data_IF_590160059782
#
_entry.id   IF_590160059782
#
_cell.length_a   1.000
_cell.length_b   1.000
_cell.length_c   1.000
_cell.angle_alpha   90.00
_cell.angle_beta   90.00
_cell.angle_gamma   90.00
#
_symmetry.space_group_name_H-M   'P 1'
#
loop_
_entity.id
_entity.type
_entity.pdbx_description
1 polymer ?
#
# COMPACT_ATOMS: atom_id res chain seq x y z
N UNK A 1 24.17 -17.19 -21.85
CA UNK A 1 25.45 -15.78 -21.66
C UNK A 1 24.21 -15.34 -20.43
N UNK A 2 25.21 -15.06 -19.31
CA UNK A 2 24.49 -14.54 -18.20
C UNK A 2 24.98 -13.35 -18.24
N UNK A 3 23.28 -12.71 -18.43
CA UNK A 3 23.40 -10.93 -17.81
C UNK A 3 22.84 -10.37 -16.88
N UNK A 4 23.98 -10.11 -15.92
CA UNK A 4 23.74 -9.86 -14.41
C UNK A 4 23.32 -8.31 -14.48
N UNK A 5 22.58 -7.83 -14.70
CA UNK A 5 21.68 -6.54 -14.33
C UNK A 5 22.29 -6.23 -12.56
N UNK A 6 23.09 -4.91 -12.87
CA UNK A 6 23.77 -4.35 -11.36
C UNK A 6 22.60 -3.51 -11.65
N UNK A 7 21.76 -2.72 -10.37
CA UNK A 7 20.98 -2.31 -10.37
C UNK A 7 21.71 -0.89 -9.61
N UNK A 8 21.99 -0.38 -10.25
CA UNK A 8 22.60 0.87 -9.43
C UNK A 8 21.87 2.12 -8.64
N UNK A 9 22.55 1.93 -7.03
CA UNK A 9 22.04 2.84 -6.00
C UNK A 9 21.99 4.03 -6.43
N UNK A 10 20.65 4.86 -6.88
CA UNK A 10 20.48 6.74 -7.11
C UNK A 10 20.83 6.93 -6.19
N UNK A 11 22.00 7.12 -5.66
CA UNK A 11 21.75 8.23 -4.19
C UNK A 11 21.58 9.57 -5.00
N UNK A 12 20.66 10.09 -4.72
CA UNK A 12 19.95 11.48 -4.60
C UNK A 12 21.03 12.30 -3.95
N UNK A 13 21.73 12.94 -4.44
CA UNK A 13 22.66 14.19 -3.76
C UNK A 13 21.87 15.29 -3.76
N UNK A 14 21.70 15.56 -2.78
CA UNK A 14 21.04 16.81 -2.15
C UNK A 14 22.14 18.19 -2.04
N UNK A 15 22.49 18.52 -3.21
CA UNK A 15 23.32 19.85 -3.31
C UNK A 15 22.83 21.17 -1.79
N UNK A 16 23.50 21.11 -1.35
CA UNK A 16 23.25 22.11 -0.38
C UNK A 16 24.10 23.16 -0.36
N UNK A 17 23.68 23.86 -1.58
CA UNK A 17 23.74 25.30 -2.39
C UNK A 17 24.39 26.30 -0.78
N UNK A 18 25.71 26.96 -0.41
CA UNK A 18 25.56 27.64 0.72
C UNK A 18 24.97 29.11 0.07
N UNK A 19 23.96 29.58 0.97
CA UNK A 19 23.47 31.14 0.14
C UNK A 19 24.20 32.11 1.02
N UNK A 20 25.08 32.75 -0.04
CA UNK A 20 26.08 33.50 0.36
C UNK A 20 25.28 35.11 0.56
N UNK A 21 24.95 35.95 1.34
CA UNK A 21 24.41 36.91 1.10
C UNK A 21 24.78 37.80 0.43
N UNK A 22 24.22 38.00 -1.22
CA UNK A 22 24.83 39.28 -1.76
C UNK A 22 24.70 40.90 -0.97
N UNK A 23 25.32 41.74 -0.64
CA UNK A 23 25.01 42.84 -0.88
C UNK A 23 25.13 43.63 -1.23
N UNK A 24 23.82 44.39 -2.29
CA UNK A 24 23.89 44.61 -3.42
C UNK A 24 22.89 45.91 -2.43
N UNK A 25 23.61 47.27 -2.21
CA UNK A 25 23.62 48.29 -1.76
C UNK A 25 22.95 49.49 -3.19
N UNK A 26 21.94 49.42 -3.21
CA UNK A 26 20.78 50.59 -4.32
C UNK A 26 19.90 50.74 -3.36
N UNK A 27 20.05 52.21 -2.79
CA UNK A 27 18.67 52.96 -2.04
C UNK A 27 18.19 52.95 -3.14
N UNK A 28 16.78 52.12 -3.30
CA UNK A 28 15.71 53.17 -3.93
C UNK A 28 14.42 53.41 -3.01
N UNK A 29 13.96 54.32 -3.15
CA UNK A 29 13.08 54.78 -1.85
C UNK A 29 12.06 54.17 -1.55
N UNK A 30 11.34 54.03 -0.58
CA UNK A 30 10.58 52.76 0.07
C UNK A 30 9.16 53.07 -0.77
N UNK A 31 8.58 52.22 -1.68
CA UNK A 31 7.64 51.54 -2.63
C UNK A 31 6.70 51.45 -0.92
N UNK A 32 5.65 52.19 -0.84
CA UNK A 32 4.86 52.09 0.57
C UNK A 32 3.86 50.57 -0.08
N UNK A 33 4.18 49.82 -0.37
CA UNK A 33 3.83 48.26 -0.97
C UNK A 33 2.56 48.19 0.21
N UNK A 34 0.83 48.90 -0.43
CA UNK A 34 -0.10 48.76 0.29
C UNK A 34 -0.20 47.28 0.81
N UNK A 35 -0.64 46.97 2.25
CA UNK A 35 -0.18 46.36 3.20
C UNK A 35 -0.84 44.81 2.35
N UNK A 36 0.78 44.35 2.33
CA UNK A 36 0.69 42.53 2.49
C UNK A 36 -0.58 41.89 2.76
N UNK A 37 -1.05 41.10 1.73
CA UNK A 37 -2.55 40.79 2.51
C UNK A 37 -2.22 39.74 4.25
N UNK A 38 -2.85 40.53 5.08
CA UNK A 38 -2.48 39.83 6.44
C UNK A 38 -3.16 38.58 6.04
N UNK A 39 -1.35 38.14 6.47
CA UNK A 39 -1.25 36.14 6.56
C UNK A 39 -2.22 36.17 8.25
N UNK A 40 -3.41 35.52 7.72
CA UNK A 40 -3.97 35.31 8.54
C UNK A 40 -2.65 34.00 9.04
N UNK A 41 -2.78 33.06 9.98
CA UNK A 41 -2.38 31.83 10.19
C UNK A 41 -3.82 30.83 10.53
N UNK A 42 -3.77 30.39 9.37
CA UNK A 42 -5.21 29.23 9.16
C UNK A 42 -4.63 28.51 10.45
N UNK A 43 -5.46 28.67 11.41
CA UNK A 43 -4.82 28.31 13.08
C UNK A 43 -5.81 26.80 12.84
N UNK A 44 -5.13 25.75 12.32
CA UNK A 44 -5.03 24.30 12.62
C UNK A 44 -5.24 23.93 13.71
N UNK A 45 -6.95 24.19 14.52
CA UNK A 45 -6.99 23.91 16.09
C UNK A 45 -6.92 22.61 16.54
N UNK A 46 -6.38 22.67 17.12
CA UNK A 46 -5.50 21.16 17.83
C UNK A 46 -7.26 20.13 17.94
N UNK A 47 -7.15 19.09 17.57
CA UNK A 47 -8.12 18.22 17.62
C UNK A 47 -8.67 16.89 17.14
N UNK A 48 -10.08 16.52 16.51
CA UNK A 48 -9.89 15.09 16.11
C UNK A 48 -9.84 15.36 14.83
N UNK A 49 -9.92 14.41 13.99
CA UNK A 49 -9.97 14.44 12.62
C UNK A 49 -10.09 13.03 12.36
N UNK A 50 -10.95 12.25 10.46
CA UNK A 50 -11.45 11.68 10.36
C UNK A 50 -10.83 11.33 9.12
N UNK A 51 -10.02 10.22 8.60
CA UNK A 51 -9.55 10.52 7.18
C UNK A 51 -9.62 8.75 6.51
N UNK A 52 -9.89 8.58 5.28
CA UNK A 52 -10.05 7.49 4.22
C UNK A 52 -8.90 7.98 3.13
N UNK A 53 -8.61 7.17 2.98
CA UNK A 53 -7.68 6.84 1.70
C UNK A 53 -7.83 5.43 0.83
N UNK A 54 -7.03 5.86 -0.55
CA UNK A 54 -7.63 4.67 -1.32
C UNK A 54 -5.86 4.89 -1.56
N UNK A 55 -5.42 4.07 -1.97
CA UNK A 55 -3.43 4.15 -2.65
C UNK A 55 -3.64 3.04 -4.17
N UNK A 56 -2.91 3.64 -4.68
CA UNK A 56 -2.43 2.45 -5.99
C UNK A 56 -1.22 2.41 -5.29
N UNK A 57 -1.25 0.82 -5.67
CA UNK A 57 0.33 -0.22 -5.35
C UNK A 57 1.03 0.07 -6.73
N UNK A 58 2.25 0.56 -6.55
CA UNK A 58 3.02 0.62 -7.73
C UNK A 58 4.32 -0.87 -7.51
N UNK A 59 4.29 -1.45 -6.58
CA UNK A 59 4.61 -2.78 -7.02
C UNK A 59 3.94 -3.82 -6.50
N UNK A 60 4.20 -5.25 -7.13
CA UNK A 60 2.68 -6.24 -6.37
C UNK A 60 3.37 -6.32 -4.86
N UNK A 61 2.17 -6.58 -4.46
CA UNK A 61 2.87 -6.83 -2.81
C UNK A 61 3.20 -8.49 -2.28
N UNK A 62 2.47 -9.44 -3.77
CA UNK A 62 2.71 -10.56 -3.63
C UNK A 62 3.16 -10.55 -5.02
N UNK A 63 4.54 -11.34 -4.74
CA UNK A 63 5.19 -11.19 -6.22
C UNK A 63 5.37 -13.06 -6.66
N UNK A 64 4.21 -13.42 -7.60
CA UNK A 64 3.91 -14.45 -8.46
C UNK A 64 4.81 -14.49 -9.41
N UNK A 65 5.56 -15.82 -10.09
CA UNK A 65 6.41 -16.42 -10.98
C UNK A 65 5.04 -16.70 -12.05
N UNK A 66 4.68 -16.35 -13.29
CA UNK A 66 3.66 -16.64 -14.29
C UNK A 66 4.46 -18.18 -15.17
N UNK A 67 3.85 -19.34 -14.52
CA UNK A 67 4.21 -20.57 -15.72
C UNK A 67 3.11 -20.96 -16.04
N UNK A 68 3.37 -21.27 -17.54
CA UNK A 68 2.71 -22.10 -18.34
C UNK A 68 2.98 -23.29 -18.32
N UNK A 69 1.34 -23.31 -18.52
CA UNK A 69 1.43 -25.50 -18.26
C UNK A 69 0.50 -25.64 -19.11
N UNK A 70 0.54 -26.94 -20.02
CA UNK A 70 -0.90 -28.02 -21.17
C UNK A 70 -0.95 -28.52 -20.30
N UNK A 71 -2.30 -29.09 -20.39
CA UNK A 71 -3.35 -28.65 -20.18
C UNK A 71 -3.91 -27.75 -19.29
N UNK A 72 -3.27 -27.48 -18.07
CA UNK A 72 -4.10 -26.82 -17.28
C UNK A 72 -4.45 -25.14 -17.71
N UNK A 73 -5.10 -24.64 -16.78
CA UNK A 73 -5.14 -23.24 -16.94
C UNK A 73 -5.19 -22.69 -15.55
N UNK A 74 -4.05 -21.71 -15.84
CA UNK A 74 -4.01 -20.31 -15.10
C UNK A 74 -4.43 -19.05 -14.94
N UNK A 75 -5.17 -18.62 -13.75
CA UNK A 75 -5.70 -17.09 -13.38
C UNK A 75 -5.26 -17.15 -12.42
N UNK A 76 -4.55 -15.30 -12.51
CA UNK A 76 -3.89 -14.86 -11.71
C UNK A 76 -4.73 -13.41 -11.45
N UNK A 77 -5.41 -12.48 -11.01
CA UNK A 77 -6.10 -11.86 -10.56
C UNK A 77 -5.50 -10.76 -9.11
N UNK A 78 -4.84 -9.81 -9.64
CA UNK A 78 -3.69 -9.03 -8.46
C UNK A 78 -4.83 -7.54 -8.72
N UNK A 79 -5.23 -6.93 -7.43
CA UNK A 79 -5.71 -5.84 -7.08
C UNK A 79 -4.93 -5.09 -6.58
N UNK A 80 -4.42 -4.07 -7.35
CA UNK A 80 -3.22 -3.08 -6.92
C UNK A 80 -3.84 -1.83 -6.12
N UNK A 81 -4.62 -1.96 -5.36
CA UNK A 81 -5.65 -0.55 -4.83
C UNK A 81 -5.83 -1.30 -3.30
N UNK A 82 -4.92 -0.37 -2.11
CA UNK A 82 -5.12 -0.53 -1.48
C UNK A 82 -5.80 0.86 -0.58
N UNK A 83 -6.83 0.03 0.56
CA UNK A 83 -8.25 1.27 1.26
C UNK A 83 -7.65 1.34 2.62
N UNK A 84 -7.86 2.81 3.08
CA UNK A 84 -7.82 2.39 4.31
C UNK A 84 -8.64 3.63 5.00
N UNK A 85 -9.40 3.59 6.30
CA UNK A 85 -9.86 4.44 7.23
C UNK A 85 -9.07 4.68 8.13
N UNK A 86 -8.99 6.04 8.62
CA UNK A 86 -8.47 6.41 9.54
C UNK A 86 -8.95 7.54 11.06
N UNK A 87 -8.60 7.41 12.46
CA UNK A 87 -8.89 8.37 13.12
C UNK A 87 -7.88 9.15 14.01
N UNK A 88 -7.53 10.44 14.12
CA UNK A 88 -6.11 11.34 14.43
C UNK A 88 -6.59 12.20 14.82
N UNK A 89 -5.44 12.90 15.63
CA UNK A 89 -5.39 14.15 16.58
C UNK A 89 -4.58 14.99 15.99
N UNK A 90 -4.52 16.33 15.64
CA UNK A 90 -3.67 17.06 15.72
C UNK A 90 -3.18 17.93 16.54
N UNK A 91 -2.47 17.54 17.24
CA UNK A 91 -1.50 18.37 18.88
C UNK A 91 -1.04 19.65 18.90
N UNK A 92 -0.96 20.41 17.34
CA UNK A 92 -0.53 21.97 17.04
C UNK A 92 -0.61 21.74 15.68
N UNK A 93 -0.54 22.27 15.00
CA UNK A 93 -0.15 22.86 13.88
C UNK A 93 0.55 22.35 12.73
N UNK A 94 1.79 21.77 13.65
CA UNK A 94 3.11 21.02 12.77
C UNK A 94 3.06 19.25 13.36
N UNK A 95 2.10 19.17 13.80
CA UNK A 95 2.19 17.34 15.08
C UNK A 95 1.02 16.73 14.55
N UNK A 96 0.77 15.87 14.46
CA UNK A 96 -0.28 14.99 14.51
C UNK A 96 -0.07 13.74 14.46
N UNK A 97 -1.11 13.14 14.69
CA UNK A 97 -0.97 11.51 14.78
C UNK A 97 -2.34 11.45 14.45
N UNK A 98 -2.37 9.30 14.01
CA UNK A 98 -3.56 8.70 13.64
C UNK A 98 -3.63 7.56 13.83
N UNK A 99 -4.70 6.79 14.18
CA UNK A 99 -4.57 5.31 13.88
C UNK A 99 -5.51 4.57 12.79
N UNK A 100 -4.83 4.05 11.89
CA UNK A 100 -5.31 3.80 10.68
C UNK A 100 -5.54 2.42 10.43
N UNK A 101 -6.67 1.81 9.80
CA UNK A 101 -7.27 0.33 9.41
C UNK A 101 -7.30 0.29 8.00
N UNK A 102 -6.15 -0.57 7.27
CA UNK A 102 -5.97 -1.02 6.14
C UNK A 102 -6.62 -1.75 5.48
N UNK A 103 -7.03 -2.29 4.27
CA UNK A 103 -7.26 -3.37 3.44
C UNK A 103 -6.12 -3.42 2.66
N UNK A 104 -5.52 -4.65 2.73
CA UNK A 104 -4.81 -4.53 1.08
C UNK A 104 -5.55 -6.30 0.57
N UNK A 105 -5.77 -5.94 -0.74
CA UNK A 105 -6.50 -7.13 -1.49
C UNK A 105 -5.07 -7.85 -2.06
N UNK A 106 -5.41 -9.03 -1.99
CA UNK A 106 -4.35 -9.75 -2.09
C UNK A 106 -4.64 -10.26 -4.19
N UNK A 107 -3.60 -11.36 -4.30
CA UNK A 107 -3.75 -12.15 -5.47
C UNK A 107 -5.18 -13.45 -5.24
N UNK A 108 -5.70 -13.87 -5.99
CA UNK A 108 -6.28 -14.78 -6.56
C UNK A 108 -5.68 -15.65 -7.42
N UNK A 109 -4.98 -16.70 -7.37
CA UNK A 109 -4.66 -17.91 -8.12
C UNK A 109 -5.30 -18.65 -8.46
N UNK A 110 -5.77 -19.14 -9.19
CA UNK A 110 -6.43 -20.10 -9.92
C UNK A 110 -5.94 -21.29 -10.56
N UNK A 111 -6.02 -23.00 -10.53
CA UNK A 111 -5.33 -23.55 -11.27
C UNK A 111 -6.04 -24.60 -11.78
N UNK A 112 -6.42 -24.68 -12.75
CA UNK A 112 -7.69 -25.65 -13.49
C UNK A 112 -7.04 -26.50 -14.35
N UNK A 113 -7.16 -28.03 -13.67
CA UNK A 113 -7.33 -28.89 -15.11
C UNK A 113 -8.61 -29.70 -15.90
N UNK A 114 -8.56 -29.70 -16.78
CA UNK A 114 -10.13 -30.39 -17.12
C UNK A 114 -9.48 -31.04 -18.54
N UNK A 115 -9.94 -32.78 -18.80
CA UNK A 115 -9.44 -33.42 -19.81
C UNK A 115 -10.96 -33.95 -20.62
N UNK A 116 -11.93 -33.88 -20.23
CA UNK A 116 -13.36 -34.46 -19.92
C UNK A 116 -13.56 -34.25 -21.61
N UNK A 117 -12.77 -33.44 -22.74
CA UNK A 117 -12.63 -33.12 -24.28
C UNK A 117 -11.98 -34.64 -24.97
N UNK A 118 -11.14 -35.75 -23.96
CA UNK A 118 -9.98 -36.35 -24.26
C UNK A 118 -9.90 -37.84 -23.76
N UNK A 119 -10.71 -37.67 -22.10
CA UNK A 119 -10.59 -38.76 -21.35
C UNK A 119 -11.93 -39.40 -21.90
N UNK A 120 -11.99 -41.07 -21.74
CA UNK A 120 -13.43 -41.27 -21.87
C UNK A 120 -13.97 -41.36 -20.08
N UNK A 121 -12.79 -41.38 -19.01
CA UNK A 121 -13.63 -40.60 -17.63
C UNK A 121 -12.89 -39.40 -17.58
N UNK A 122 -13.65 -38.31 -17.11
CA UNK A 122 -13.46 -37.38 -17.22
C UNK A 122 -12.85 -37.28 -15.97
N UNK A 123 -11.29 -35.99 -15.90
CA UNK A 123 -10.40 -35.78 -14.58
C UNK A 123 -10.71 -34.10 -14.70
N UNK A 124 -11.22 -33.85 -13.46
CA UNK A 124 -11.59 -32.27 -13.09
C UNK A 124 -10.68 -31.73 -12.02
N UNK A 125 -9.16 -31.25 -11.91
CA UNK A 125 -8.69 -31.09 -10.99
C UNK A 125 -8.87 -29.10 -10.69
N UNK A 126 -9.08 -28.67 -9.62
CA UNK A 126 -8.80 -27.09 -9.40
C UNK A 126 -8.28 -26.89 -7.89
N UNK A 127 -7.48 -25.95 -8.27
CA UNK A 127 -6.49 -25.48 -6.65
C UNK A 127 -6.25 -23.92 -6.76
N UNK A 128 -7.32 -23.48 -6.26
CA UNK A 128 -7.53 -21.85 -5.77
C UNK A 128 -6.66 -21.36 -4.21
N UNK A 129 -5.70 -20.05 -4.88
CA UNK A 129 -4.54 -19.58 -3.22
C UNK A 129 -5.29 -18.07 -3.67
N UNK A 130 -6.12 -17.92 -2.32
CA UNK A 130 -5.88 -16.53 -2.22
C UNK A 130 -5.57 -15.82 -1.30
N UNK A 131 -4.56 -14.94 -1.27
CA UNK A 131 -3.72 -13.85 -0.14
C UNK A 131 -4.76 -12.65 0.06
N UNK A 132 -4.84 -12.37 1.09
CA UNK A 132 -5.13 -10.92 1.83
C UNK A 132 -4.35 -10.53 3.29
N UNK A 133 -4.68 -9.17 3.14
CA UNK A 133 -4.00 -8.63 4.84
C UNK A 133 -4.69 -7.82 5.12
N UNK A 134 -5.34 -7.48 6.66
CA UNK A 134 -5.45 -6.38 7.06
C UNK A 134 -4.77 -5.78 7.92
N UNK A 135 -4.17 -4.39 8.11
CA UNK A 135 -2.83 -3.56 8.66
C UNK A 135 -3.72 -2.73 9.88
N UNK A 136 -3.56 -2.58 10.97
CA UNK A 136 -3.63 -1.56 11.84
C UNK A 136 -2.01 -0.78 12.17
N UNK A 137 -2.14 0.50 11.98
CA UNK A 137 -0.78 1.25 11.75
C UNK A 137 -1.60 2.38 12.95
N UNK A 138 -0.24 2.99 13.49
CA UNK A 138 -0.43 3.64 14.74
C UNK A 138 0.71 4.56 13.67
N UNK A 139 0.29 6.31 13.40
CA UNK A 139 1.17 6.90 12.54
C UNK A 139 1.59 8.44 13.11
N UNK A 140 2.62 8.93 12.96
CA UNK A 140 2.94 10.36 13.51
C UNK A 140 3.14 11.19 12.07
N UNK A 141 2.84 12.22 11.89
CA UNK A 141 3.22 13.47 11.07
C UNK A 141 3.77 14.94 11.75
N UNK A 142 4.75 14.98 10.89
CA UNK A 142 5.18 16.45 11.36
C UNK A 142 4.51 17.42 9.90
N UNK A 143 3.97 18.17 9.69
CA UNK A 143 3.32 18.94 8.93
C UNK A 143 4.11 20.18 8.72
N UNK A 144 4.78 20.78 7.22
CA UNK A 144 6.05 21.64 7.43
C UNK A 144 5.75 23.09 7.24
N UNK A 145 4.49 23.44 7.65
CA UNK A 145 4.07 24.50 7.37
C UNK A 145 2.84 24.55 6.00
N UNK A 146 1.43 25.11 6.25
CA UNK A 146 0.77 26.06 5.51
C UNK A 146 1.13 27.27 4.74
N UNK A 147 1.36 26.62 3.11
CA UNK A 147 1.42 27.72 2.01
C UNK A 147 0.49 27.99 0.88
N UNK A 148 0.20 28.67 1.10
CA UNK A 148 -1.60 29.05 -0.02
C UNK A 148 -2.54 27.77 -0.18
N UNK A 149 -2.57 27.33 1.07
CA UNK A 149 -3.55 25.95 1.72
C UNK A 149 -2.79 24.81 1.68
N UNK A 150 -1.82 24.77 1.26
CA UNK A 150 -0.66 23.59 0.67
C UNK A 150 0.09 23.39 2.12
N UNK A 151 0.12 22.21 2.55
CA UNK A 151 0.99 21.64 4.05
C UNK A 151 1.69 20.24 3.55
N UNK A 152 3.07 20.58 3.00
CA UNK A 152 3.60 19.19 2.78
C UNK A 152 3.96 19.01 4.10
N UNK A 153 4.09 17.43 4.35
CA UNK A 153 4.00 16.25 5.59
C UNK A 153 5.04 15.29 5.26
N UNK A 154 5.55 15.23 6.26
CA UNK A 154 6.29 13.75 6.58
C UNK A 154 6.12 12.98 7.51
N UNK A 155 6.02 11.58 7.84
CA UNK A 155 5.04 10.44 8.58
C UNK A 155 6.03 9.25 9.00
N UNK A 156 6.17 8.79 9.54
CA UNK A 156 6.17 7.24 9.98
C UNK A 156 5.32 6.68 10.91
N UNK A 157 5.01 5.34 10.48
CA UNK A 157 4.18 4.67 11.79
C UNK A 157 4.41 3.37 12.08
N UNK A 158 4.00 2.67 12.84
CA UNK A 158 4.27 1.29 13.51
C UNK A 158 2.90 0.71 13.59
N UNK A 159 3.10 -0.64 13.25
CA UNK A 159 1.68 -1.20 13.49
C UNK A 159 1.82 -3.03 13.26
N UNK A 160 0.70 -3.83 13.09
CA UNK A 160 0.51 -4.89 13.19
C UNK A 160 -0.20 -5.48 11.58
N UNK A 161 0.34 -6.19 11.25
CA UNK A 161 -0.42 -6.69 9.85
C UNK A 161 -1.01 -8.14 9.74
N UNK A 162 -2.10 -8.61 9.96
CA UNK A 162 -2.60 -9.82 9.82
C UNK A 162 -2.84 -10.22 8.50
N UNK A 163 -2.06 -11.30 8.21
CA UNK A 163 -1.95 -11.84 6.75
C UNK A 163 -2.56 -13.04 6.90
N UNK A 164 -3.27 -13.43 5.31
CA UNK A 164 -4.25 -14.78 5.42
C UNK A 164 -3.71 -15.26 4.45
N UNK A 165 -3.75 -16.49 4.16
CA UNK A 165 -3.98 -16.98 2.99
C UNK A 165 -4.91 -18.47 2.90
N UNK A 166 -5.61 -18.47 2.37
CA UNK A 166 -6.53 -19.29 1.84
C UNK A 166 -5.65 -20.87 0.73
N UNK A 167 -5.60 -21.95 1.26
CA UNK A 167 -5.88 -22.63 0.11
C UNK A 167 -6.64 -23.91 -0.06
N UNK A 168 -7.33 -24.09 -1.20
CA UNK A 168 -8.57 -24.57 -1.89
C UNK A 168 -8.10 -25.58 -2.92
N UNK A 169 -8.21 -26.80 -2.74
CA UNK A 169 -7.90 -27.80 -3.86
C UNK A 169 -9.10 -28.69 -4.32
N UNK A 170 -9.51 -29.00 -5.31
CA UNK A 170 -10.45 -30.58 -5.34
C UNK A 170 -10.13 -30.74 -6.79
N UNK A 171 -10.13 -32.63 -6.74
CA UNK A 171 -10.67 -33.56 -7.53
C UNK A 171 -11.30 -34.29 -7.76
N UNK A 172 -11.94 -34.47 -9.20
CA UNK A 172 -12.83 -35.01 -9.15
C UNK A 172 -12.78 -35.80 -10.87
N UNK A 173 -13.06 -37.15 -10.64
CA UNK A 173 -13.00 -38.26 -11.70
C UNK A 173 -14.58 -38.79 -12.06
N UNK A 174 -15.07 -38.63 -13.42
CA UNK A 174 -16.23 -38.82 -13.92
C UNK A 174 -15.87 -40.29 -13.98
N UNK A 175 -15.74 -41.57 -13.21
CA UNK A 175 -15.55 -42.63 -12.88
C UNK A 175 -16.65 -43.61 -12.89
N UNK A 176 -17.84 -42.92 -12.00
CA UNK A 176 -19.21 -43.47 -10.68
C UNK A 176 -18.70 -43.69 -9.96
N UNK A 177 -17.34 -43.55 -8.83
CA UNK A 177 -16.91 -43.79 -7.92
C UNK A 177 -16.77 -42.63 -7.04
N UNK A 178 -18.18 -42.18 -6.13
CA UNK A 178 -17.67 -40.97 -5.54
C UNK A 178 -16.25 -40.83 -4.76
N UNK A 179 -15.90 -42.27 -4.55
CA UNK A 179 -15.17 -42.29 -3.17
C UNK A 179 -13.29 -41.87 -3.67
N UNK A 180 -13.13 -41.27 -4.65
CA UNK A 180 -11.97 -40.87 -5.16
C UNK A 180 -11.98 -39.91 -5.56
N UNK A 181 -13.52 -38.48 -4.97
CA UNK A 181 -13.25 -37.35 -4.84
C UNK A 181 -12.85 -36.93 -4.12
N UNK A 182 -11.63 -35.41 -4.00
CA UNK A 182 -10.88 -35.25 -2.54
C UNK A 182 -11.16 -33.89 -3.15
N UNK A 183 -11.24 -33.25 -1.35
CA UNK A 183 -11.00 -31.73 -1.22
C UNK A 183 -10.25 -31.39 0.12
N UNK A 184 -9.48 -30.65 -0.26
CA UNK A 184 -8.48 -29.77 0.71
C UNK A 184 -9.01 -28.23 0.43
N UNK A 185 -8.99 -27.95 1.87
CA UNK A 185 -9.05 -26.72 2.45
C UNK A 185 -8.36 -26.07 3.47
N UNK A 186 -7.32 -25.58 3.79
CA UNK A 186 -6.21 -24.77 4.44
C UNK A 186 -6.32 -23.18 4.55
N UNK A 187 -6.91 -22.51 5.80
CA UNK A 187 -6.74 -21.45 6.04
C UNK A 187 -5.78 -20.93 7.05
N UNK A 188 -4.92 -20.53 6.77
CA UNK A 188 -3.41 -19.93 7.90
C UNK A 188 -4.07 -18.47 8.09
N UNK A 189 -3.54 -17.71 9.18
CA UNK A 189 -3.13 -16.38 9.54
C UNK A 189 -2.12 -16.02 10.13
N UNK A 190 -1.30 -15.45 10.18
CA UNK A 190 -0.12 -14.93 10.61
C UNK A 190 -0.60 -13.31 11.01
N UNK A 191 0.22 -12.87 12.36
CA UNK A 191 0.23 -11.52 12.70
C UNK A 191 2.43 -11.38 12.76
N UNK A 192 1.96 -10.01 12.32
CA UNK A 192 3.42 -9.63 11.86
C UNK A 192 3.53 -8.10 12.33
N UNK A 193 4.69 -7.53 12.48
CA UNK A 193 5.19 -6.31 12.43
C UNK A 193 5.01 -5.50 11.46
N UNK A 194 4.51 -4.47 11.26
CA UNK A 194 4.89 -3.57 10.18
C UNK A 194 5.12 -1.79 10.88
N UNK A 195 6.31 -1.47 9.41
CA UNK A 195 6.47 0.08 9.75
C UNK A 195 5.87 0.56 8.53
N UNK A 196 5.64 1.75 8.60
CA UNK A 196 5.16 2.72 7.17
C UNK A 196 6.97 4.64 7.07
N UNK A 197 7.00 4.61 6.38
CA UNK A 197 7.34 6.07 5.72
C UNK A 197 6.48 6.77 4.98
N UNK A 198 5.82 7.57 5.45
CA UNK A 198 5.21 9.01 4.60
C UNK A 198 5.64 10.19 3.95
N UNK A 199 5.10 10.68 3.21
CA UNK A 199 5.87 12.14 2.96
C UNK A 199 4.38 12.50 1.56
N UNK A 200 3.89 13.71 1.73
CA UNK A 200 2.86 14.09 0.99
C UNK A 200 2.72 15.83 1.21
N UNK A 201 1.00 15.65 0.45
CA UNK A 201 1.23 17.14 0.50
C UNK A 201 -0.60 17.23 0.50
N UNK A 202 -1.01 18.23 1.32
CA UNK A 202 -2.03 18.07 1.99
C UNK A 202 -2.95 19.45 1.45
N UNK A 203 -4.07 19.45 0.90
CA UNK A 203 -4.65 20.59 0.16
C UNK A 203 -6.05 21.06 1.05
N UNK A 204 -6.07 21.94 1.66
CA UNK A 204 -7.30 22.75 2.29
C UNK A 204 -8.14 23.43 1.72
N UNK A 205 -9.20 22.44 0.96
CA UNK A 205 -10.33 22.70 0.46
C UNK A 205 -11.52 23.29 0.82
N UNK A 206 -11.46 23.29 2.32
CA UNK A 206 -12.46 24.02 3.18
C UNK A 206 -11.92 24.03 4.69
N UNK A 207 -12.54 24.86 5.59
CA UNK A 207 -12.01 25.01 6.57
C UNK A 207 -12.12 23.72 7.78
N UNK A 208 -12.83 22.40 7.29
CA UNK A 208 -12.86 21.62 7.81
C UNK A 208 -12.16 19.98 7.07
N UNK A 209 -11.81 20.51 5.44
CA UNK A 209 -11.47 19.43 4.22
C UNK A 209 -10.37 19.75 3.89
N UNK A 210 -9.80 18.37 3.89
CA UNK A 210 -8.26 18.82 3.26
C UNK A 210 -8.17 17.13 2.32
N UNK A 211 -7.90 17.88 0.87
CA UNK A 211 -7.37 16.12 0.48
C UNK A 211 -5.63 16.25 0.40
N UNK A 212 -5.22 14.50 0.35
CA UNK A 212 -4.07 14.28 0.53
C UNK A 212 -3.32 13.97 -0.53
N UNK A 213 -2.54 13.92 -0.62
CA UNK A 213 -1.69 13.71 -1.89
C UNK A 213 -0.35 13.03 -1.65
N UNK A 214 -0.16 11.64 -1.59
CA UNK A 214 0.73 11.00 -0.83
C UNK A 214 1.72 10.16 -1.42
N UNK A 215 2.90 9.71 -0.96
CA UNK A 215 3.30 8.85 -1.03
C UNK A 215 3.74 8.11 0.12
N UNK A 216 3.78 6.68 0.26
CA UNK A 216 3.91 5.83 1.56
C UNK A 216 4.67 4.59 1.39
N UNK A 217 5.68 4.51 1.88
CA UNK A 217 6.37 2.68 1.73
C UNK A 217 6.07 1.97 2.80
N UNK A 218 5.34 0.79 2.75
CA UNK A 218 4.52 0.12 3.69
C UNK A 218 5.49 -1.30 3.88
N UNK A 219 6.00 -1.71 5.14
CA UNK A 219 6.89 -2.89 4.95
C UNK A 219 6.09 -3.66 6.13
N UNK A 220 6.49 -5.10 5.62
CA UNK A 220 5.72 -6.25 7.09
C UNK A 220 6.96 -7.06 6.85
N UNK A 221 8.29 -7.30 7.46
CA UNK A 221 9.14 -8.09 7.05
C UNK A 221 8.64 -9.97 7.56
N UNK A 222 7.76 -9.91 8.41
CA UNK A 222 7.63 -11.08 8.80
C UNK A 222 6.30 -11.74 8.32
N UNK A 223 5.63 -11.25 7.87
CA UNK A 223 3.96 -11.01 6.98
C UNK A 223 4.50 -12.55 5.86
N UNK A 224 3.76 -13.04 6.08
CA UNK A 224 3.99 -14.85 5.45
C UNK A 224 2.77 -14.75 4.04
N UNK A 225 3.12 -15.07 2.95
CA UNK A 225 2.02 -15.17 1.92
C UNK A 225 2.72 -16.84 0.91
N UNK A 226 1.73 -16.88 0.41
CA UNK A 226 1.63 -18.29 -0.77
C UNK A 226 1.82 -18.10 -1.98
N UNK A 227 2.87 -18.73 -2.58
CA UNK A 227 2.89 -18.50 -4.18
C UNK A 227 2.57 -19.79 -4.54
N UNK A 228 2.48 -19.62 -6.14
CA UNK A 228 2.32 -21.14 -6.68
C UNK A 228 3.95 -20.95 -7.77
N UNK A 229 4.34 -22.05 -7.65
CA UNK A 229 5.32 -21.91 -8.57
C UNK A 229 5.36 -23.42 -9.69
N UNK A 230 4.37 -24.32 -8.81
CA UNK A 230 4.17 -25.64 -9.94
C UNK A 230 2.88 -25.92 -9.14
N UNK A 231 2.09 -26.86 -10.06
CA UNK A 231 0.85 -27.33 -9.61
C UNK A 231 0.95 -28.31 -8.29
N UNK A 232 2.14 -28.42 -8.05
CA UNK A 232 2.37 -29.40 -6.97
C UNK A 232 3.27 -28.57 -5.76
N UNK A 233 3.60 -27.58 -6.07
CA UNK A 233 4.71 -26.65 -5.15
C UNK A 233 3.95 -25.00 -4.81
N UNK A 234 3.58 -24.70 -3.09
CA UNK A 234 3.42 -23.72 -3.03
C UNK A 234 4.03 -23.10 -1.64
N UNK A 235 5.22 -22.64 -2.23
CA UNK A 235 5.89 -22.16 -1.10
C UNK A 235 5.38 -20.91 -0.31
N UNK A 236 6.01 -20.83 1.04
CA UNK A 236 5.77 -20.12 1.73
C UNK A 236 6.42 -18.65 1.36
N UNK A 237 6.03 -17.51 1.23
CA UNK A 237 7.32 -16.49 1.33
C UNK A 237 7.55 -15.71 2.63
N UNK A 238 8.18 -14.87 3.15
CA UNK A 238 8.29 -13.93 3.91
C UNK A 238 8.27 -12.42 3.45
N UNK A 239 7.69 -11.54 4.09
CA UNK A 239 8.38 -10.03 3.76
C UNK A 239 7.18 -9.68 2.91
N UNK A 240 6.16 -8.65 3.11
CA UNK A 240 5.28 -7.99 2.41
C UNK A 240 5.82 -6.41 2.28
N UNK A 241 6.15 -5.81 1.26
CA UNK A 241 6.80 -4.46 1.02
C UNK A 241 6.52 -4.24 -0.13
N UNK A 242 5.81 -2.40 -0.23
CA UNK A 242 5.19 -2.20 -1.39
C UNK A 242 5.26 -0.47 -1.16
N UNK A 243 5.34 0.33 -2.44
CA UNK A 243 5.47 1.78 -2.88
C UNK A 243 4.01 2.02 -2.59
N UNK A 244 3.60 2.85 -2.57
CA UNK A 244 1.85 3.30 -2.64
C UNK A 244 1.59 4.96 -2.95
N UNK A 245 1.22 5.10 -4.10
CA UNK A 245 0.44 6.42 -4.53
C UNK A 245 -0.62 6.34 -4.02
N UNK A 246 -0.58 7.41 -2.79
CA UNK A 246 -1.88 7.72 -1.62
C UNK A 246 -2.65 8.58 -2.09
N UNK A 247 -4.09 9.13 -1.64
CA UNK A 247 -5.34 10.04 -2.31
C UNK A 247 -5.97 9.73 -0.90
N UNK A 248 -6.41 10.84 -0.16
CA UNK A 248 -6.45 10.72 0.77
C UNK A 248 -7.74 12.10 1.30
N UNK A 249 -8.53 11.71 1.50
CA UNK A 249 -9.42 12.76 2.18
C UNK A 249 -9.29 12.82 3.75
N UNK A 250 -9.15 14.11 4.54
CA UNK A 250 -9.29 14.30 5.66
C UNK A 250 -10.80 15.33 5.94
N UNK A 251 -11.31 14.86 7.18
CA UNK A 251 -12.35 15.74 7.88
C UNK A 251 -12.32 15.74 9.29
N UNK A 252 -11.89 17.59 9.34
CA UNK A 252 -11.61 18.31 10.95
C UNK A 252 -13.03 17.91 11.76
N UNK A 253 -13.16 17.73 12.65
CA UNK A 253 -14.12 17.89 13.34
C UNK A 253 -14.66 18.78 14.28
N UNK A 254 -13.91 19.53 14.40
CA UNK A 254 -14.53 21.43 14.94
C UNK A 254 -14.63 22.25 13.94
#
# INVERSE_FOLDING_TARGET
>A
MKITSRMAPVLATFAIMPLTPALAADYDPPVYVDQAPDYVPVEVGSGWYLRGDVSYLVEKSFKNEDFAFTPASFDNEEDPVFASIGFGYHFNDYLRADLNLGYLPGNKIGIGYDDSATAAEATLASASLKNYAFSGMLNGYVDLGTYVGITPYLGAGIGIVRSTHKLSASYFTDNGDPTDDFGLSDDKTKYSFAYTLNAGLAYQVSKNVSVDLGYQYFSAPDAEYVTAESLTSFPVHKGISNHQVKLGLRYDLW
#
